data_IF_885306658102
#
_entry.id   IF_885306658102
#
_cell.length_a   1.000
_cell.length_b   1.000
_cell.length_c   1.000
_cell.angle_alpha   90.00
_cell.angle_beta   90.00
_cell.angle_gamma   90.00
#
_symmetry.space_group_name_H-M   'P 1'
#
loop_
_entity.id
_entity.type
_entity.pdbx_description
1 polymer ?
#
# COMPACT_ATOMS: atom_id res chain seq x y z
N UNK A 1 -10.33 -17.16 -41.84
CA UNK A 1 -10.15 -16.84 -40.56
C UNK A 1 -11.17 -18.33 -39.84
N UNK A 2 -10.53 -19.30 -38.89
CA UNK A 2 -10.91 -20.11 -38.83
C UNK A 2 -12.22 -19.68 -37.42
N UNK A 3 -13.26 -19.77 -37.28
CA UNK A 3 -14.19 -20.07 -36.12
C UNK A 3 -13.56 -20.41 -34.64
N UNK A 4 -12.17 -21.25 -34.53
CA UNK A 4 -11.94 -21.96 -33.45
C UNK A 4 -10.59 -20.95 -33.23
N UNK A 5 -10.40 -20.42 -33.75
CA UNK A 5 -8.71 -19.19 -34.02
C UNK A 5 -9.70 -17.80 -33.42
N UNK A 6 -11.32 -17.18 -33.61
CA UNK A 6 -11.42 -16.53 -33.45
C UNK A 6 -12.25 -16.64 -31.64
N UNK A 7 -12.17 -17.98 -31.23
CA UNK A 7 -13.27 -18.15 -29.74
C UNK A 7 -11.51 -17.83 -28.88
N UNK A 8 -10.77 -18.74 -29.22
CA UNK A 8 -9.36 -18.62 -29.06
C UNK A 8 -9.03 -17.17 -28.64
N UNK A 9 -8.75 -16.27 -29.59
CA UNK A 9 -8.19 -15.31 -29.61
C UNK A 9 -9.18 -13.87 -28.69
N UNK A 10 -10.40 -14.17 -28.31
CA UNK A 10 -11.40 -13.79 -27.77
C UNK A 10 -11.02 -14.34 -26.12
N UNK A 11 -10.85 -15.73 -25.83
CA UNK A 11 -10.60 -16.07 -24.66
C UNK A 11 -9.05 -15.92 -24.07
N UNK A 12 -7.92 -15.88 -24.89
CA UNK A 12 -7.00 -15.17 -24.87
C UNK A 12 -6.59 -13.63 -24.36
N UNK A 13 -7.33 -12.66 -24.59
CA UNK A 13 -7.12 -11.20 -24.91
C UNK A 13 -8.35 -11.06 -23.44
N UNK A 14 -9.81 -11.96 -22.88
CA UNK A 14 -10.47 -11.74 -21.14
C UNK A 14 -8.87 -12.48 -20.87
N UNK A 15 -8.42 -13.60 -20.79
CA UNK A 15 -7.60 -13.87 -19.75
C UNK A 15 -6.16 -13.01 -19.37
N UNK A 16 -5.24 -12.89 -20.41
CA UNK A 16 -4.75 -11.45 -20.66
C UNK A 16 -5.39 -10.24 -19.81
N UNK A 17 -6.25 -9.53 -19.65
CA UNK A 17 -7.07 -8.00 -19.53
C UNK A 17 -7.33 -8.30 -17.98
N UNK A 18 -7.73 -9.65 -17.84
CA UNK A 18 -8.61 -10.33 -16.05
C UNK A 18 -7.15 -10.17 -15.24
N UNK A 19 -5.74 -10.77 -15.66
CA UNK A 19 -4.64 -11.23 -14.90
C UNK A 19 -4.43 -9.52 -14.97
N UNK A 20 -3.93 -8.89 -15.75
CA UNK A 20 -3.24 -7.46 -15.42
C UNK A 20 -3.97 -6.60 -15.16
N UNK A 21 -5.45 -6.53 -15.22
CA UNK A 21 -6.58 -5.80 -13.50
C UNK A 21 -6.61 -6.39 -12.80
N UNK A 22 -6.01 -7.52 -12.08
CA UNK A 22 -6.10 -7.99 -11.04
C UNK A 22 -4.53 -7.46 -10.54
N UNK A 23 -3.63 -7.59 -11.20
CA UNK A 23 -2.08 -7.33 -10.96
C UNK A 23 -2.29 -5.52 -10.93
N UNK A 24 -2.95 -4.86 -11.40
CA UNK A 24 -2.85 -3.11 -11.25
C UNK A 24 -3.82 -2.95 -9.64
N UNK A 25 -4.79 -3.70 -9.42
CA UNK A 25 -5.74 -3.32 -7.99
C UNK A 25 -4.92 -3.68 -6.79
N UNK A 26 -3.90 -5.08 -6.97
CA UNK A 26 -3.11 -5.29 -6.28
C UNK A 26 -2.04 -4.20 -5.67
N UNK A 27 -1.75 -3.78 -6.36
CA UNK A 27 -0.46 -2.82 -6.91
C UNK A 27 -0.93 -1.67 -5.96
N UNK A 28 -2.22 -1.35 -6.38
CA UNK A 28 -2.91 0.08 -5.99
C UNK A 28 -3.03 -0.02 -5.15
N UNK A 29 -3.60 -1.09 -4.21
CA UNK A 29 -4.31 -1.76 -3.03
C UNK A 29 -3.01 -1.63 -1.91
N UNK A 30 -1.91 -2.04 -2.13
CA UNK A 30 -0.04 -2.34 -1.51
C UNK A 30 0.15 -1.17 -1.22
N UNK A 31 0.22 0.09 -2.31
CA UNK A 31 0.44 1.44 -2.49
C UNK A 31 -0.50 2.24 -1.61
N UNK A 32 -1.60 2.15 -1.43
CA UNK A 32 -2.51 2.64 -0.97
C UNK A 32 -2.57 2.33 0.85
N UNK A 33 -2.40 1.79 0.67
CA UNK A 33 -2.21 0.87 2.16
C UNK A 33 -0.74 0.81 2.84
N UNK A 34 0.12 1.30 2.36
CA UNK A 34 1.32 2.20 2.41
C UNK A 34 1.25 3.28 2.86
N UNK A 35 0.67 4.20 1.91
CA UNK A 35 0.92 5.38 2.19
C UNK A 35 -0.24 5.74 3.23
N UNK A 36 -1.50 5.01 3.23
CA UNK A 36 -1.79 5.51 5.01
C UNK A 36 -1.27 5.42 5.65
N UNK A 37 -0.06 4.15 6.03
CA UNK A 37 0.87 4.39 6.87
C UNK A 37 1.87 5.39 7.50
N UNK A 38 2.54 5.49 6.24
CA UNK A 38 3.02 6.72 5.98
C UNK A 38 2.49 8.31 7.03
N UNK A 39 1.16 8.49 6.70
CA UNK A 39 0.50 9.40 6.74
C UNK A 39 0.22 9.46 7.91
N UNK A 40 0.23 8.41 8.82
CA UNK A 40 0.10 7.78 10.35
C UNK A 40 1.08 8.36 11.21
N UNK A 41 2.16 7.55 10.67
CA UNK A 41 3.63 7.80 11.40
C UNK A 41 3.87 9.16 11.42
N UNK A 42 3.65 10.34 9.76
CA UNK A 42 4.05 11.49 9.99
C UNK A 42 3.41 12.31 10.94
N UNK A 43 2.21 11.99 10.96
CA UNK A 43 1.24 12.80 11.66
C UNK A 43 1.82 12.60 13.17
N UNK A 44 2.16 11.31 13.62
CA UNK A 44 2.69 10.87 15.11
C UNK A 44 3.86 11.51 15.35
N UNK A 45 4.91 12.02 14.25
CA UNK A 45 6.31 12.10 14.78
C UNK A 45 5.79 13.67 14.57
N UNK A 46 4.70 14.50 13.71
CA UNK A 46 5.07 15.84 14.00
C UNK A 46 4.35 16.32 15.72
N UNK A 47 3.97 15.78 16.37
CA UNK A 47 4.01 15.77 17.63
C UNK A 47 3.01 16.84 18.47
N UNK A 48 1.72 16.89 17.23
CA UNK A 48 0.02 17.41 17.03
C UNK A 48 -0.17 16.64 18.59
N UNK A 49 -1.02 17.53 19.51
CA UNK A 49 -1.16 16.91 20.59
C UNK A 49 -2.29 15.08 20.63
N UNK A 50 -2.62 15.23 19.72
CA UNK A 50 -3.37 13.73 19.51
C UNK A 50 -2.16 12.44 19.06
N UNK A 51 -1.33 12.61 19.06
CA UNK A 51 0.08 11.43 18.97
C UNK A 51 0.44 11.50 20.21
N UNK A 52 0.03 11.68 21.38
CA UNK A 52 0.75 11.38 22.86
C UNK A 52 -0.18 10.01 22.90
N UNK A 53 -1.47 9.65 22.65
CA UNK A 53 -1.94 8.53 22.86
C UNK A 53 -2.07 7.59 21.28
N UNK A 54 -1.45 7.37 20.78
CA UNK A 54 -0.85 6.23 19.61
C UNK A 54 -2.42 5.97 19.02
N UNK A 55 -3.27 4.93 20.09
CA UNK A 55 -4.07 4.15 20.30
C UNK A 55 -5.05 4.96 19.81
N UNK A 56 -5.42 5.40 20.54
CA UNK A 56 -6.46 6.92 20.73
C UNK A 56 -6.51 7.42 18.75
N UNK A 57 -5.48 7.67 18.36
CA UNK A 57 -5.64 8.20 17.52
C UNK A 57 -6.20 7.65 16.32
N UNK A 58 -5.71 6.32 16.22
CA UNK A 58 -6.31 5.15 15.61
C UNK A 58 -7.95 4.72 15.26
N UNK A 59 -7.86 4.84 16.66
CA UNK A 59 -9.64 4.59 16.57
C UNK A 59 -10.41 5.54 16.11
N UNK A 60 -9.88 7.14 16.27
CA UNK A 60 -10.95 8.36 16.33
C UNK A 60 -10.16 8.05 14.39
N UNK A 61 -9.66 8.29 13.92
CA UNK A 61 -9.39 7.81 12.32
C UNK A 61 -9.92 6.84 11.66
N UNK A 62 -9.94 5.21 12.45
CA UNK A 62 -10.91 4.33 12.18
C UNK A 62 -12.00 4.97 11.94
N UNK A 63 -12.73 5.71 12.56
CA UNK A 63 -14.53 6.56 12.44
C UNK A 63 -14.57 7.10 11.91
N UNK A 64 -13.64 8.60 12.06
CA UNK A 64 -13.70 9.58 10.98
C UNK A 64 -13.59 9.10 9.47
N UNK A 65 -12.95 7.86 9.14
CA UNK A 65 -12.65 7.46 8.07
C UNK A 65 -14.20 6.57 7.31
N UNK A 66 -14.28 5.54 8.05
CA UNK A 66 -15.58 5.05 8.18
C UNK A 66 -16.61 5.86 7.78
N UNK A 67 -17.12 7.01 8.54
CA UNK A 67 -17.95 8.16 8.32
C UNK A 67 -18.06 8.73 7.12
N UNK A 68 -16.82 8.70 6.39
CA UNK A 68 -16.11 9.24 5.16
C UNK A 68 -16.45 8.21 3.78
N UNK A 69 -17.39 6.97 4.28
CA UNK A 69 -17.46 5.98 3.23
C UNK A 69 -16.37 4.90 2.53
N UNK A 70 -15.34 5.04 3.68
CA UNK A 70 -14.01 4.18 2.85
C UNK A 70 -14.01 2.90 3.44
N UNK A 71 -13.54 2.15 2.79
CA UNK A 71 -14.01 0.68 3.27
C UNK A 71 -12.74 0.12 3.56
N UNK A 72 -12.28 -0.87 4.66
CA UNK A 72 -10.76 -1.21 5.04
C UNK A 72 -10.07 -0.49 5.69
N UNK A 73 -10.90 0.29 6.46
CA UNK A 73 -10.09 1.35 7.71
C UNK A 73 -10.41 1.18 8.62
N UNK A 74 -10.56 -0.18 9.50
CA UNK A 74 -10.85 -0.69 10.50
C UNK A 74 -9.36 -0.17 11.74
N UNK A 75 -9.71 -0.10 12.87
CA UNK A 75 -8.51 -0.21 13.87
C UNK A 75 -7.14 -0.78 13.31
N UNK A 76 -7.76 -2.44 13.56
CA UNK A 76 -6.83 -2.87 13.08
C UNK A 76 -5.97 -3.19 11.66
N UNK A 77 -6.82 -2.68 10.48
CA UNK A 77 -6.07 -2.14 9.50
C UNK A 77 -5.02 -1.16 9.41
N UNK A 78 -5.46 0.20 9.98
CA UNK A 78 -4.88 1.20 10.30
C UNK A 78 -3.13 0.96 11.01
N UNK A 79 -3.93 -0.01 12.52
CA UNK A 79 -2.39 -0.59 12.48
C UNK A 79 -1.15 -1.50 11.84
N UNK A 80 -2.13 -2.17 10.91
CA UNK A 80 -1.22 -2.60 10.21
C UNK A 80 -1.09 -2.28 9.01
N UNK A 81 -1.48 -1.34 8.68
CA UNK A 81 -0.83 0.05 7.67
C UNK A 81 0.07 0.91 8.37
N UNK A 82 0.11 1.34 9.38
CA UNK A 82 1.49 1.34 10.60
C UNK A 82 2.69 0.92 10.24
N UNK A 83 2.47 -0.35 10.72
CA UNK A 83 3.15 -1.29 10.71
C UNK A 83 3.83 -1.70 9.15
N UNK A 84 3.06 -1.60 8.48
CA UNK A 84 3.71 -1.89 7.10
C UNK A 84 4.84 -0.45 6.09
N UNK A 85 4.50 0.28 6.71
CA UNK A 85 5.28 1.47 6.24
C UNK A 85 6.50 1.53 6.81
N UNK A 86 6.65 1.52 8.45
CA UNK A 86 8.05 1.07 8.91
C UNK A 86 8.95 -0.20 8.76
N UNK A 87 7.73 -1.69 8.30
CA UNK A 87 8.71 -2.87 8.24
C UNK A 87 9.09 -2.52 6.29
N UNK A 88 8.46 -1.25 5.19
CA UNK A 88 8.61 -1.51 4.43
C UNK A 88 9.05 -0.31 3.84
N UNK A 89 9.65 0.62 4.39
CA UNK A 89 10.12 1.88 3.79
C UNK A 89 10.35 2.46 2.13
N UNK A 90 10.99 1.37 1.37
CA UNK A 90 11.04 1.12 0.40
C UNK A 90 10.32 1.56 -0.94
N UNK A 91 8.96 1.54 -0.75
CA UNK A 91 7.60 1.56 -1.19
C UNK A 91 7.45 3.33 -1.42
N UNK A 92 8.34 4.11 -0.77
CA UNK A 92 8.49 5.37 -1.08
C UNK A 92 9.12 5.79 -2.32
N UNK A 93 9.62 5.04 -3.24
CA UNK A 93 10.16 5.13 -4.62
C UNK A 93 9.03 5.42 -5.63
N UNK A 94 7.88 4.49 -5.71
CA UNK A 94 6.98 4.37 -6.37
C UNK A 94 5.70 5.26 -5.76
N UNK A 95 5.66 5.93 -4.04
CA UNK A 95 4.56 7.02 -3.89
C UNK A 95 4.70 7.85 -4.87
N UNK A 96 6.22 8.38 -5.14
CA UNK A 96 6.49 9.63 -5.81
C UNK A 96 5.64 9.55 -6.97
N UNK A 97 5.53 8.47 -7.81
CA UNK A 97 4.96 7.99 -8.91
C UNK A 97 3.47 8.40 -8.93
N UNK A 98 2.73 8.28 -8.00
CA UNK A 98 1.39 8.26 -7.87
C UNK A 98 0.80 8.99 -8.50
N UNK A 99 -0.13 9.79 -9.73
CA UNK A 99 -0.43 10.91 -9.78
C UNK A 99 -1.23 11.69 -8.91
N UNK A 100 -1.23 12.87 -8.41
CA UNK A 100 -2.30 13.58 -7.63
C UNK A 100 -1.45 13.67 -6.02
N UNK A 101 -1.42 12.83 -5.95
CA UNK A 101 0.00 13.10 -4.39
C UNK A 101 0.53 13.61 -4.42
N UNK A 102 0.79 15.15 -3.89
CA UNK A 102 2.08 15.93 -3.64
C UNK A 102 3.16 15.34 -3.43
N UNK A 103 4.45 14.77 -3.98
CA UNK A 103 5.36 14.33 -3.67
C UNK A 103 6.34 15.41 -2.57
N UNK A 104 5.76 16.86 -2.37
CA UNK A 104 6.66 17.55 -1.73
C UNK A 104 6.00 18.17 -0.49
N UNK A 105 4.61 17.42 -0.43
CA UNK A 105 4.05 16.96 1.12
C UNK A 105 4.13 15.82 1.80
N UNK A 106 4.55 15.08 0.91
CA UNK A 106 5.33 13.82 1.74
C UNK A 106 6.64 13.75 1.90
N UNK A 107 7.18 14.15 2.44
CA UNK A 107 9.13 14.07 3.08
C UNK A 107 9.62 12.91 3.07
N UNK A 108 9.56 12.08 1.48
CA UNK A 108 10.30 11.17 1.09
C UNK A 108 11.53 11.04 0.61
N UNK A 109 12.00 12.66 1.48
CA UNK A 109 13.66 12.65 0.76
C UNK A 109 14.55 11.76 2.01
N UNK A 110 14.09 11.23 3.23
CA UNK A 110 15.19 10.84 4.00
C UNK A 110 15.42 9.23 4.15
N UNK A 111 14.82 8.55 3.28
CA UNK A 111 14.55 6.98 2.86
C UNK A 111 15.21 6.31 2.00
N UNK A 112 16.12 6.66 0.64
CA UNK A 112 16.24 6.56 -0.21
C UNK A 112 17.61 6.14 -0.93
N UNK A 113 19.03 6.90 0.41
CA UNK A 113 20.01 7.01 -0.22
C UNK A 113 20.80 6.01 0.19
N UNK A 114 20.42 5.30 1.39
CA UNK A 114 21.52 4.33 1.87
C UNK A 114 20.94 2.47 2.02
N UNK A 115 20.14 2.22 1.91
CA UNK A 115 19.45 1.22 1.45
C UNK A 115 19.56 0.18 0.49
N UNK A 116 20.37 -0.65 0.44
CA UNK A 116 20.59 -1.94 -0.49
C UNK A 116 19.17 -3.15 0.20
N UNK A 117 18.10 -3.05 -0.70
CA UNK A 117 17.12 -3.68 0.11
C UNK A 117 17.67 -5.06 -0.94
N UNK A 118 17.43 -6.56 -0.35
CA UNK A 118 17.80 -7.69 -1.41
C UNK A 118 16.78 -7.70 -2.29
N UNK A 119 15.48 -7.24 -2.27
CA UNK A 119 14.00 -7.53 -3.28
C UNK A 119 14.21 -6.29 -3.88
N UNK A 120 14.10 -5.68 -5.06
CA UNK A 120 13.36 -4.27 -5.20
C UNK A 120 11.92 -4.32 -5.36
N UNK A 121 11.12 -3.25 -4.81
CA UNK A 121 10.10 -3.06 -4.46
C UNK A 121 9.16 -3.37 -5.92
N UNK A 122 10.00 -3.03 -7.26
CA UNK A 122 9.17 -3.79 -8.53
C UNK A 122 8.51 -5.09 -8.07
N UNK A 123 9.41 -5.96 -7.99
CA UNK A 123 9.38 -7.39 -7.90
C UNK A 123 8.09 -7.69 -6.65
N UNK A 124 8.22 -6.74 -5.43
CA UNK A 124 6.94 -7.41 -4.52
C UNK A 124 6.00 -6.60 -4.91
N UNK A 125 5.69 -5.70 -5.74
CA UNK A 125 4.46 -5.40 -6.04
C UNK A 125 3.60 -5.99 -6.85
N UNK A 126 4.23 -6.73 -8.06
CA UNK A 126 4.08 -7.23 -9.01
C UNK A 126 3.62 -8.68 -8.96
N UNK A 127 4.06 -9.21 -7.59
CA UNK A 127 3.85 -10.80 -7.19
C UNK A 127 2.85 -10.78 -5.41
N UNK A 128 3.05 -9.78 -4.76
CA UNK A 128 2.27 -9.92 -3.81
C UNK A 128 1.34 -9.12 -3.67
N UNK A 129 -0.06 -9.19 -2.76
CA UNK A 129 -1.03 -8.44 -2.46
C UNK A 129 -0.56 -8.31 -0.82
N UNK A 130 -1.23 -6.85 -0.48
CA UNK A 130 -1.53 -6.63 0.76
C UNK A 130 -1.32 -8.14 2.01
N UNK A 131 -2.23 -8.85 1.60
CA UNK A 131 -2.69 -10.41 2.87
C UNK A 131 -0.99 -11.02 2.63
N UNK A 132 -0.38 -10.92 1.40
CA UNK A 132 1.53 -11.89 1.71
C UNK A 132 2.06 -10.70 2.38
N UNK A 133 1.84 -9.09 2.58
CA UNK A 133 2.65 -8.56 3.42
C UNK A 133 2.29 -8.58 5.13
N UNK A 134 1.11 -8.92 5.36
CA UNK A 134 0.52 -9.02 6.83
C UNK A 134 1.05 -10.71 7.20
N UNK A 135 1.34 -11.44 6.40
CA UNK A 135 1.98 -12.88 6.84
C UNK A 135 3.25 -12.37 6.91
N UNK A 136 4.15 -11.61 6.12
CA UNK A 136 5.34 -11.41 6.36
C UNK A 136 5.50 -10.67 7.73
N UNK A 137 5.25 -9.53 7.97
CA UNK A 137 5.40 -8.51 8.87
C UNK A 137 4.96 -9.16 9.91
N UNK A 138 4.74 -10.33 10.30
CA UNK A 138 3.71 -11.46 11.60
C UNK A 138 5.09 -11.77 11.99
N UNK A 139 5.98 -12.77 10.45
CA UNK A 139 6.67 -13.58 11.15
C UNK A 139 8.35 -12.71 10.97
N UNK A 140 8.22 -11.18 10.33
CA UNK A 140 8.91 -10.38 11.51
C UNK A 140 9.00 -9.74 12.38
N UNK A 141 8.12 -9.69 12.70
CA UNK A 141 8.29 -9.47 14.42
C UNK A 141 8.42 -10.13 15.32
N UNK A 142 9.49 -10.24 16.09
CA UNK A 142 10.13 -10.76 17.03
C UNK A 142 9.26 -11.21 18.40
#
# INVERSE_FOLDING_TARGET
MDFRKLVQAIEDTHQIFQRRTVTVINQNLVLRNWLFGFYIVEFEQNGKDYARHGERLLYTLSDELKQLGLAGVSYTNLTLFRKFYLSYPQFTLFAKDVPGIDSAAVNLQTLSEDLEWSIPPEKLLNHLSFSHFIELIKVESP
#
